data_IF_557377304031
#
_entry.id   IF_557377304031
#
_cell.length_a   1.000
_cell.length_b   1.000
_cell.length_c   1.000
_cell.angle_alpha   90.00
_cell.angle_beta   90.00
_cell.angle_gamma   90.00
#
_symmetry.space_group_name_H-M   'P 1'
#
loop_
_entity.id
_entity.type
_entity.pdbx_description
1 polymer ?
#
# COMPACT_ATOMS: atom_id res chain seq x y z
N UNK A 1 -22.08 19.93 10.57
CA UNK A 1 -21.28 18.98 9.89
C UNK A 1 -21.16 17.81 10.26
N UNK A 2 -21.69 16.87 10.01
CA UNK A 2 -21.73 15.56 10.49
C UNK A 2 -21.32 14.70 9.46
N UNK A 3 -20.60 13.29 9.85
CA UNK A 3 -19.98 12.18 9.52
C UNK A 3 -19.69 11.68 8.15
N UNK A 4 -18.31 12.40 8.69
CA UNK A 4 -17.45 11.52 7.67
C UNK A 4 -16.47 9.90 8.67
N UNK A 5 -17.17 9.87 9.74
CA UNK A 5 -16.52 8.40 10.46
C UNK A 5 -17.48 7.28 10.49
N UNK A 6 -18.54 6.92 9.68
CA UNK A 6 -19.12 5.41 9.36
C UNK A 6 -19.49 5.43 7.74
N UNK A 7 -18.75 5.62 7.06
CA UNK A 7 -19.05 5.17 5.95
C UNK A 7 -18.39 3.80 5.81
N UNK A 8 -18.52 2.87 5.24
CA UNK A 8 -18.56 1.36 5.35
C UNK A 8 -17.25 1.37 4.09
N UNK A 9 -16.15 0.78 3.89
CA UNK A 9 -15.21 0.68 3.08
C UNK A 9 -16.14 0.26 1.79
N UNK A 10 -15.12 0.85 0.78
CA UNK A 10 -15.63 0.27 -0.51
C UNK A 10 -14.52 0.56 -1.47
N UNK A 11 -14.27 -0.52 -1.94
CA UNK A 11 -12.96 -1.09 -3.16
C UNK A 11 -13.22 -0.10 -4.16
N UNK A 12 -14.24 0.33 -4.27
CA UNK A 12 -14.62 1.39 -5.89
C UNK A 12 -13.69 2.73 -5.56
N UNK A 13 -13.65 3.34 -4.47
CA UNK A 13 -12.74 4.38 -3.84
C UNK A 13 -11.69 4.29 -3.92
N UNK A 14 -11.34 2.89 -3.86
CA UNK A 14 -9.64 2.77 -3.75
C UNK A 14 -9.14 2.81 -5.44
N UNK A 15 -10.02 2.28 -6.25
CA UNK A 15 -9.65 2.35 -7.33
C UNK A 15 -9.74 3.86 -7.85
N UNK A 16 -10.84 4.47 -7.60
CA UNK A 16 -10.56 6.14 -8.04
C UNK A 16 -9.47 6.73 -7.14
N UNK A 17 -9.14 6.87 -6.25
CA UNK A 17 -7.78 7.06 -5.36
C UNK A 17 -6.68 6.38 -6.64
N UNK A 18 -6.44 5.64 -7.07
CA UNK A 18 -4.96 5.19 -7.91
C UNK A 18 -5.46 5.86 -9.24
N UNK A 19 -6.43 5.74 -9.71
CA UNK A 19 -6.55 6.74 -10.86
C UNK A 19 -6.43 8.02 -10.73
N UNK A 20 -6.59 8.64 -9.88
CA UNK A 20 -6.02 10.18 -9.79
C UNK A 20 -5.01 10.59 -9.00
N UNK A 21 -4.04 9.19 -8.93
CA UNK A 21 -2.60 9.30 -8.23
C UNK A 21 -1.65 9.12 -9.15
N UNK A 22 -2.16 8.95 -10.44
CA UNK A 22 -1.08 8.55 -11.78
C UNK A 22 -1.40 9.84 -13.14
N UNK A 23 -0.27 10.50 -13.48
CA UNK A 23 -0.63 11.70 -14.18
C UNK A 23 -0.10 11.07 -15.86
N UNK A 24 -0.48 11.73 -16.29
CA UNK A 24 -0.73 11.03 -17.89
C UNK A 24 1.39 11.29 -18.30
N UNK A 25 2.03 11.68 -17.61
CA UNK A 25 3.26 11.64 -17.59
C UNK A 25 4.03 11.17 -16.68
N UNK A 26 3.31 10.34 -16.28
CA UNK A 26 3.58 8.88 -15.39
C UNK A 26 3.92 8.95 -14.05
N UNK A 27 3.46 10.37 -13.64
CA UNK A 27 4.27 10.98 -12.16
C UNK A 27 2.48 10.47 -11.52
N UNK A 28 3.04 10.03 -9.85
CA UNK A 28 2.53 10.17 -8.70
C UNK A 28 2.52 10.79 -8.03
N UNK A 29 1.22 11.29 -7.85
CA UNK A 29 0.36 12.52 -6.95
C UNK A 29 0.59 11.80 -5.53
N UNK A 30 1.68 12.10 -4.31
CA UNK A 30 1.36 11.55 -3.24
C UNK A 30 0.16 11.82 -2.56
N UNK A 31 -0.68 12.92 -2.42
CA UNK A 31 -2.11 13.18 -1.75
C UNK A 31 -2.98 11.86 -2.42
N UNK A 32 -3.47 11.83 -3.78
CA UNK A 32 -3.86 10.71 -3.84
C UNK A 32 -3.48 9.18 -4.04
N UNK A 33 -2.17 9.11 -3.71
CA UNK A 33 -1.49 7.81 -3.17
C UNK A 33 -1.90 7.40 -1.55
N UNK A 34 -1.92 8.43 -0.57
CA UNK A 34 -1.75 8.34 0.47
C UNK A 34 -3.90 7.86 0.44
N UNK A 35 -4.76 8.89 -0.06
CA UNK A 35 -5.70 8.22 -0.14
C UNK A 35 -5.85 6.69 -0.60
N UNK A 36 -5.38 6.20 -1.54
CA UNK A 36 -5.52 5.31 -1.84
C UNK A 36 -5.02 3.91 -1.08
N UNK A 37 -3.85 4.17 -0.10
CA UNK A 37 -3.66 3.53 1.21
C UNK A 37 -4.14 3.63 1.99
N UNK A 38 -4.90 5.08 2.26
CA UNK A 38 -6.36 4.89 3.72
C UNK A 38 -7.38 3.82 3.36
N UNK A 39 -7.59 4.10 2.04
CA UNK A 39 -8.49 2.87 1.38
C UNK A 39 -8.19 1.81 2.08
N UNK A 40 -7.00 1.13 1.35
CA UNK A 40 -6.17 -0.22 1.63
C UNK A 40 -6.42 -0.84 2.96
N UNK A 41 -6.23 0.08 3.78
CA UNK A 41 -5.89 0.16 5.30
C UNK A 41 -7.23 -0.20 6.05
N UNK A 42 -8.19 0.83 5.09
CA UNK A 42 -9.84 0.37 5.50
C UNK A 42 -10.41 -0.88 5.67
N UNK A 43 -9.80 -1.76 4.33
CA UNK A 43 -10.45 -2.99 3.64
C UNK A 43 -9.96 -4.17 4.89
N UNK A 44 -8.19 -3.78 4.86
CA UNK A 44 -7.61 -5.02 6.24
C UNK A 44 -7.99 -4.55 7.66
N UNK A 45 -8.58 -3.36 7.81
CA UNK A 45 -8.98 -3.32 9.15
C UNK A 45 -10.28 -3.44 9.19
N UNK A 46 -11.50 -3.99 8.06
CA UNK A 46 -12.45 -4.31 7.77
C UNK A 46 -12.82 -6.10 8.28
N UNK A 47 -11.47 -6.90 7.93
CA UNK A 47 -11.12 -8.28 7.85
C UNK A 47 -10.91 -8.58 9.59
N UNK A 48 -10.99 -7.91 10.42
CA UNK A 48 -10.59 -8.01 11.52
C UNK A 48 -9.65 -7.12 12.79
N UNK A 49 -9.35 -7.12 13.76
CA UNK A 49 -8.65 -6.93 14.62
C UNK A 49 -6.84 -7.19 14.21
N UNK A 50 -6.78 -8.56 14.06
CA UNK A 50 -5.71 -9.17 14.23
C UNK A 50 -4.86 -8.03 13.46
N UNK A 51 -5.56 -7.48 12.19
CA UNK A 51 -4.54 -7.09 10.59
C UNK A 51 -4.64 -5.39 11.40
N UNK A 52 -5.00 -4.84 12.29
CA UNK A 52 -5.28 -3.92 12.77
C UNK A 52 -3.18 -3.44 13.16
N UNK A 53 -2.84 -4.27 13.48
CA UNK A 53 -1.06 -4.57 13.83
C UNK A 53 -0.68 -4.04 12.30
N UNK A 54 -1.04 -4.44 11.75
CA UNK A 54 -0.08 -4.82 9.88
C UNK A 54 -0.29 -3.75 9.60
N UNK A 55 -1.98 -2.73 9.56
CA UNK A 55 -2.48 -1.53 8.98
C UNK A 55 -1.53 -0.68 9.82
N UNK A 56 -1.49 -0.72 11.03
CA UNK A 56 -0.69 0.64 11.92
C UNK A 56 0.27 0.72 11.49
N UNK A 57 1.26 0.12 10.68
CA UNK A 57 2.82 0.50 10.12
C UNK A 57 2.53 1.36 8.56
N UNK A 58 1.49 1.03 8.21
CA UNK A 58 0.67 1.70 6.61
C UNK A 58 0.15 2.99 7.58
N UNK A 59 -0.67 2.81 8.11
CA UNK A 59 -1.18 4.36 8.77
C UNK A 59 0.15 5.49 9.33
N UNK A 60 0.98 5.11 10.03
CA UNK A 60 1.92 6.20 10.51
C UNK A 60 2.90 6.46 9.34
N UNK A 61 2.85 5.97 7.93
CA UNK A 61 3.83 5.97 7.10
C UNK A 61 3.28 7.37 6.26
N UNK A 62 1.39 6.46 6.28
CA UNK A 62 0.52 7.92 5.44
C UNK A 62 0.72 8.81 5.50
N UNK A 63 0.95 8.88 7.22
CA UNK A 63 0.91 10.30 8.28
C UNK A 63 2.24 11.18 7.78
N UNK A 64 2.63 10.30 8.08
CA UNK A 64 4.08 10.98 7.69
C UNK A 64 4.19 11.78 6.38
N UNK A 65 3.91 10.75 4.92
CA UNK A 65 3.87 11.75 3.62
C UNK A 65 2.99 12.92 3.59
N UNK A 66 1.78 12.51 4.47
CA UNK A 66 1.05 13.35 4.47
C UNK A 66 1.85 15.11 5.23
N UNK A 67 2.60 14.90 6.10
CA UNK A 67 3.24 15.65 6.91
C UNK A 67 3.88 16.55 6.44
N UNK A 68 4.99 15.72 5.48
CA UNK A 68 5.50 16.47 4.47
C UNK A 68 4.66 17.21 3.93
N UNK A 69 4.08 16.73 2.98
CA UNK A 69 3.07 17.43 2.06
C UNK A 69 2.39 18.26 2.30
N UNK A 70 2.25 19.05 3.76
CA UNK A 70 1.67 20.10 4.30
C UNK A 70 2.47 20.75 4.82
N UNK A 71 3.96 20.75 4.91
CA UNK A 71 4.55 21.52 5.49
C UNK A 71 5.47 22.67 4.27
N UNK A 72 5.91 23.40 5.04
CA UNK A 72 6.76 24.40 4.10
C UNK A 72 7.76 23.92 2.74
N UNK A 73 8.14 22.84 2.74
CA UNK A 73 8.69 21.71 1.58
C UNK A 73 7.22 21.31 0.99
N UNK A 74 6.13 21.26 1.12
CA UNK A 74 5.20 20.93 0.61
C UNK A 74 4.96 20.76 -1.04
N UNK A 75 5.16 21.29 -1.59
CA UNK A 75 5.65 21.71 -3.15
C UNK A 75 6.23 20.52 -3.75
N UNK A 76 7.81 20.39 -3.24
CA UNK A 76 8.50 19.23 -2.90
C UNK A 76 7.66 17.98 -2.89
N UNK A 77 7.33 17.83 -2.39
CA UNK A 77 6.51 16.65 -2.40
C UNK A 77 4.91 16.73 -2.77
N UNK A 78 4.40 17.30 -3.51
CA UNK A 78 3.66 16.89 -5.04
C UNK A 78 3.46 15.49 -5.38
N UNK A 79 4.70 15.08 -6.00
CA UNK A 79 5.12 14.01 -6.18
C UNK A 79 5.74 12.98 -6.03
N UNK A 80 5.81 11.90 -5.92
CA UNK A 80 6.94 11.17 -5.39
C UNK A 80 8.56 11.24 -6.05
N UNK A 81 8.35 11.48 -7.83
CA UNK A 81 8.95 12.26 -8.46
C UNK A 81 10.11 13.07 -8.16
N UNK A 82 9.37 14.14 -7.90
CA UNK A 82 9.56 15.56 -6.88
C UNK A 82 10.09 15.62 -5.50
N UNK A 83 9.71 14.39 -5.00
CA UNK A 83 9.76 14.46 -3.46
C UNK A 83 11.59 13.66 -3.44
N UNK A 84 11.63 12.50 -4.46
CA UNK A 84 13.09 11.73 -4.11
C UNK A 84 13.95 12.71 -5.03
N UNK A 85 13.48 13.84 -6.01
CA UNK A 85 14.42 14.98 -6.54
C UNK A 85 15.17 15.67 -5.30
N UNK A 86 14.20 16.19 -4.69
CA UNK A 86 14.00 16.93 -3.38
C UNK A 86 15.11 16.77 -2.53
N UNK A 87 14.88 15.42 -2.24
CA UNK A 87 15.49 14.84 -0.66
C UNK A 87 16.98 14.30 -1.45
N UNK A 88 17.49 14.08 -2.55
CA UNK A 88 18.72 13.78 -2.66
C UNK A 88 19.38 14.60 -2.82
N UNK A 89 18.80 15.89 -3.84
CA UNK A 89 19.51 16.81 -4.10
C UNK A 89 19.97 17.73 -2.97
N UNK A 90 19.36 17.61 -1.84
CA UNK A 90 19.45 17.92 -0.34
C UNK A 90 20.27 17.37 0.66
N UNK A 91 20.47 16.16 0.09
CA UNK A 91 20.92 15.16 1.14
C UNK A 91 20.14 14.76 2.35
N UNK A 92 18.88 14.58 2.20
CA UNK A 92 17.79 14.21 3.15
C UNK A 92 17.45 12.71 3.24
N UNK A 93 18.52 12.35 2.77
CA UNK A 93 18.15 10.62 2.58
C UNK A 93 19.19 9.96 3.27
N UNK A 94 19.38 8.97 4.46
CA UNK A 94 20.01 8.14 4.88
C UNK A 94 20.69 7.15 4.02
N UNK A 95 21.38 7.44 3.25
CA UNK A 95 21.80 6.29 1.98
C UNK A 95 23.07 5.34 2.64
N UNK A 96 23.86 5.90 3.65
CA UNK A 96 24.61 5.37 4.41
C UNK A 96 24.47 4.73 5.84
N UNK A 97 23.20 4.71 6.08
CA UNK A 97 23.10 4.38 7.57
C UNK A 97 23.52 5.06 8.40
N UNK A 98 23.69 6.16 8.60
CA UNK A 98 24.09 6.94 9.41
C UNK A 98 22.60 7.56 10.53
N UNK A 99 21.63 7.23 10.13
CA UNK A 99 20.75 7.50 10.69
C UNK A 99 20.30 9.11 11.63
N UNK A 100 20.57 10.02 10.41
CA UNK A 100 20.68 11.71 10.17
C UNK A 100 19.25 12.51 9.88
N UNK A 101 18.85 11.33 8.91
CA UNK A 101 17.18 11.61 8.54
C UNK A 101 15.96 10.13 9.08
N UNK A 102 15.75 9.67 9.95
CA UNK A 102 15.57 8.41 10.09
C UNK A 102 13.96 8.59 10.03
N UNK A 103 13.34 9.25 9.45
CA UNK A 103 12.19 9.38 8.47
C UNK A 103 12.09 10.47 7.44
N UNK A 104 12.83 10.49 6.89
CA UNK A 104 12.69 10.94 5.07
C UNK A 104 11.49 10.25 4.24
N UNK A 105 10.93 10.62 3.20
CA UNK A 105 9.90 10.43 2.84
C UNK A 105 10.50 9.89 1.42
N UNK A 106 11.85 9.36 1.09
CA UNK A 106 12.01 8.37 0.39
C UNK A 106 12.29 7.18 1.06
N UNK A 107 12.60 6.57 2.25
CA UNK A 107 12.43 5.48 3.17
C UNK A 107 11.43 5.35 3.54
N UNK A 108 10.61 6.14 4.41
CA UNK A 108 9.04 6.21 4.56
C UNK A 108 8.13 5.43 3.25
N UNK A 109 8.15 6.30 1.99
CA UNK A 109 7.31 5.67 0.77
C UNK A 109 7.86 4.09 0.55
N UNK A 110 9.37 3.58 0.70
CA UNK A 110 9.50 2.58 0.22
C UNK A 110 9.01 1.33 1.01
N UNK A 111 9.08 1.69 2.32
CA UNK A 111 7.97 0.66 3.11
C UNK A 111 6.60 0.23 3.04
N UNK A 112 5.88 1.48 1.88
CA UNK A 112 5.08 1.49 1.37
C UNK A 112 5.05 0.72 0.32
N UNK A 113 5.49 1.06 -0.56
CA UNK A 113 5.68 0.40 -1.96
C UNK A 113 6.37 -1.20 -1.55
N UNK A 114 7.10 -1.66 -0.47
CA UNK A 114 7.41 -3.34 -0.47
C UNK A 114 5.58 -3.88 -0.07
N UNK A 115 5.16 -2.90 1.06
CA UNK A 115 3.68 -3.43 1.08
C UNK A 115 2.64 -3.90 0.14
N UNK A 116 2.60 -2.42 -0.95
CA UNK A 116 1.85 -2.73 -2.01
C UNK A 116 2.17 -3.83 -2.74
N UNK A 117 3.58 -4.35 -2.96
CA UNK A 117 3.95 -5.48 -3.83
C UNK A 117 2.82 -6.73 -3.32
N UNK A 118 2.53 -6.45 -1.68
CA UNK A 118 2.18 -7.83 -1.14
C UNK A 118 0.68 -7.94 -1.32
N UNK A 119 0.36 -6.69 -1.58
CA UNK A 119 -1.57 -6.40 -1.60
C UNK A 119 -1.96 -7.16 -3.10
N UNK A 120 -0.84 -6.09 -4.17
CA UNK A 120 -0.83 -6.60 -5.48
C UNK A 120 -1.29 -8.03 -5.30
N UNK A 121 -0.26 -8.80 -5.05
CA UNK A 121 -0.09 -10.21 -5.36
C UNK A 121 -1.27 -11.08 -4.52
N UNK A 122 -2.17 -10.64 -3.64
CA UNK A 122 -2.72 -11.08 -2.82
C UNK A 122 -4.14 -10.54 -3.46
N UNK A 123 -4.41 -9.63 -4.06
CA UNK A 123 -5.48 -9.05 -4.14
C UNK A 123 -5.99 -10.39 -5.86
N UNK A 124 -4.91 -10.27 -6.33
CA UNK A 124 -5.09 -10.90 -8.03
C UNK A 124 -5.36 -12.24 -7.77
N UNK A 125 -4.08 -12.89 -6.68
CA UNK A 125 -5.34 -14.50 -6.22
C UNK A 125 -6.18 -14.34 -5.98
N UNK A 126 -6.84 -13.28 -4.98
CA UNK A 126 -8.13 -13.14 -4.70
C UNK A 126 -9.28 -13.22 -6.18
N UNK A 127 -8.63 -12.43 -6.98
CA UNK A 127 -9.32 -12.42 -8.20
C UNK A 127 -9.47 -13.61 -9.42
N UNK A 128 -8.47 -14.31 -9.16
CA UNK A 128 -8.45 -15.37 -9.73
C UNK A 128 -8.63 -17.02 -9.33
N UNK A 129 -8.86 -16.42 -7.67
CA UNK A 129 -9.22 -17.93 -7.26
C UNK A 129 -11.19 -18.29 -7.51
N UNK A 130 -11.05 -19.54 -7.07
CA UNK A 130 -11.82 -20.42 -6.94
C UNK A 130 -12.90 -19.96 -5.91
N UNK A 131 -13.73 -20.30 -5.41
CA UNK A 131 -14.67 -20.36 -3.92
C UNK A 131 -14.15 -21.09 -2.87
N UNK A 132 -13.59 -22.14 -3.13
CA UNK A 132 -13.43 -23.05 -2.01
C UNK A 132 -11.66 -22.74 -1.48
N UNK A 133 -11.56 -22.01 -2.56
CA UNK A 133 -10.04 -21.40 -2.47
C UNK A 133 -9.75 -20.67 -0.90
N UNK A 134 -8.85 -20.78 -0.40
CA UNK A 134 -7.94 -20.86 0.85
C UNK A 134 -7.66 -19.33 0.67
N UNK A 135 -7.90 -18.14 1.36
CA UNK A 135 -7.34 -17.07 1.45
C UNK A 135 -6.72 -17.09 2.48
N UNK A 136 -6.42 -17.67 3.54
CA UNK A 136 -4.90 -17.67 4.49
C UNK A 136 -3.65 -18.41 3.55
N UNK A 137 -3.96 -18.92 2.53
CA UNK A 137 -2.82 -20.12 1.63
C UNK A 137 -2.51 -18.53 0.62
N UNK A 138 -3.84 -18.28 0.21
CA UNK A 138 -3.22 -16.87 -0.61
C UNK A 138 -2.93 -15.80 -0.40
N UNK A 139 -2.56 -15.38 0.90
CA UNK A 139 -2.36 -14.54 1.62
C UNK A 139 -0.83 -14.26 1.97
N UNK A 140 -0.69 -15.78 3.10
CA UNK A 140 0.79 -16.30 3.24
C UNK A 140 1.54 -16.48 2.36
N UNK A 141 1.16 -16.77 1.09
CA UNK A 141 2.03 -17.01 -0.44
C UNK A 141 2.61 -15.79 -0.50
N UNK A 142 1.70 -14.78 -1.04
CA UNK A 142 1.70 -13.73 -1.13
C UNK A 142 2.97 -12.70 -0.05
N UNK A 143 2.49 -13.16 0.80
CA UNK A 143 3.38 -12.21 1.70
C UNK A 143 4.98 -13.00 1.96
N UNK A 144 5.00 -13.88 1.66
CA UNK A 144 6.45 -15.03 1.53
C UNK A 144 7.02 -14.66 0.55
N UNK A 145 6.74 -14.52 -1.06
CA UNK A 145 6.89 -14.00 -2.22
C UNK A 145 7.09 -12.62 -2.25
N UNK A 146 7.17 -11.39 -1.23
CA UNK A 146 7.45 -10.02 -1.37
C UNK A 146 7.51 -9.88 0.26
N UNK A 147 6.88 -9.21 1.11
CA UNK A 147 7.16 -8.69 2.30
C UNK A 147 7.44 -9.13 3.16
N UNK A 148 7.71 -10.19 3.31
CA UNK A 148 8.45 -11.50 4.39
C UNK A 148 10.08 -11.19 3.96
N UNK A 149 10.41 -10.86 3.04
CA UNK A 149 11.89 -10.66 2.38
C UNK A 149 12.63 -9.44 3.40
N UNK A 150 11.65 -7.98 3.89
CA UNK A 150 12.01 -7.17 4.18
C UNK A 150 11.81 -7.28 5.80
N UNK A 151 11.21 -8.43 6.56
CA UNK A 151 10.95 -8.87 7.94
C UNK A 151 11.44 -9.27 8.80
N UNK A 152 11.83 -9.12 9.80
CA UNK A 152 13.01 -9.99 10.95
C UNK A 152 11.85 -11.33 11.20
N UNK A 153 12.99 -12.18 11.43
CA UNK A 153 11.40 -13.77 11.58
C UNK A 153 10.70 -13.43 12.59
N UNK A 154 10.80 -12.67 13.62
CA UNK A 154 9.32 -12.87 14.84
C UNK A 154 7.94 -11.91 14.33
N UNK A 155 8.81 -10.81 12.96
CA UNK A 155 7.70 -10.49 12.82
C UNK A 155 7.03 -11.39 11.54
N UNK A 156 7.88 -12.08 10.64
CA UNK A 156 7.39 -13.28 10.34
C UNK A 156 6.30 -14.25 10.46
N UNK A 157 6.51 -14.69 11.79
CA UNK A 157 5.49 -15.53 12.52
C UNK A 157 4.99 -14.36 12.93
N UNK A 158 4.26 -13.83 13.44
CA UNK A 158 3.13 -12.78 14.14
C UNK A 158 2.31 -12.78 12.89
N UNK A 159 2.75 -12.39 11.30
CA UNK A 159 2.21 -12.60 10.38
C UNK A 159 1.79 -13.74 9.93
N UNK A 160 2.38 -14.82 9.88
CA UNK A 160 1.95 -16.02 9.91
C UNK A 160 0.50 -16.67 10.54
N UNK A 161 1.14 -16.04 12.37
CA UNK A 161 -0.41 -16.20 13.10
C UNK A 161 -1.73 -15.59 12.41
N UNK A 162 -1.33 -14.19 12.07
CA UNK A 162 -2.84 -13.51 11.62
C UNK A 162 -3.18 -13.73 10.19
N UNK A 163 -2.68 -14.92 9.27
CA UNK A 163 -3.74 -14.97 7.97
C UNK A 163 -4.23 -16.35 8.18
N UNK A 164 -4.28 -16.77 9.48
CA UNK A 164 -5.19 -18.09 10.19
C UNK A 164 -6.51 -17.45 10.26
N UNK A 165 -6.77 -16.03 10.88
CA UNK A 165 -7.77 -15.10 11.30
C UNK A 165 -8.44 -14.97 10.07
N UNK A 166 -7.89 -15.45 8.56
CA UNK A 166 -8.46 -14.58 7.77
C UNK A 166 -9.85 -14.70 7.30
N UNK A 167 -10.85 -14.65 7.08
CA UNK A 167 -12.80 -14.51 6.48
C UNK A 167 -12.53 -15.44 5.23
N UNK A 168 -13.33 -16.47 4.81
CA UNK A 168 -13.55 -16.97 3.41
C UNK A 168 -13.69 -15.98 2.15
N UNK A 169 -13.08 -16.25 1.61
CA UNK A 169 -13.63 -15.59 -0.28
C UNK A 169 -14.58 -15.05 -0.52
N UNK A 170 -15.63 -15.38 -0.21
CA UNK A 170 -17.06 -14.33 0.17
C UNK A 170 -16.98 -13.53 1.08
N UNK A 171 -16.52 -13.81 1.94
CA UNK A 171 -16.86 -12.81 3.41
C UNK A 171 -15.75 -11.91 3.05
N UNK A 172 -14.63 -11.75 2.38
CA UNK A 172 -13.55 -10.75 1.50
C UNK A 172 -14.85 -9.78 0.66
N UNK A 173 -15.19 -10.73 -0.08
CA UNK A 173 -15.81 -9.99 -1.10
C UNK A 173 -17.11 -8.97 -0.72
N UNK A 174 -17.76 -9.00 0.16
CA UNK A 174 -18.79 -8.94 0.91
C UNK A 174 -17.95 -7.69 1.63
N UNK A 175 -17.27 -7.40 2.31
CA UNK A 175 -16.27 -6.67 3.08
C UNK A 175 -15.73 -5.39 1.55
N UNK A 176 -15.26 -5.79 0.35
CA UNK A 176 -15.21 -4.94 -0.50
C UNK A 176 -16.14 -3.76 -1.14
N UNK A 177 -17.87 -4.19 -0.86
CA UNK A 177 -18.69 -3.71 -0.71
C UNK A 177 -19.10 -2.76 -2.10
N UNK A 178 -19.04 -3.84 -3.41
CA UNK A 178 -19.23 -3.67 -4.56
C UNK A 178 -20.24 -3.99 -5.23
N UNK A 179 -20.75 -4.96 -4.74
CA UNK A 179 -22.10 -6.05 -5.10
C UNK A 179 -21.83 -7.22 -4.74
N UNK A 180 -21.90 -7.97 -6.11
CA UNK A 180 -21.99 -9.45 -6.36
C UNK A 180 -20.83 -9.93 -6.32
N UNK A 181 -20.14 -11.16 -6.68
CA UNK A 181 -18.58 -11.74 -6.34
C UNK A 181 -18.33 -11.75 -7.68
N UNK A 182 -19.15 -11.14 -8.99
CA UNK A 182 -18.63 -10.93 -9.96
C UNK A 182 -18.33 -9.69 -10.63
N UNK A 183 -18.94 -8.70 -9.69
CA UNK A 183 -18.70 -7.27 -9.70
C UNK A 183 -17.52 -7.03 -8.77
N UNK A 184 -17.16 -7.64 -7.77
CA UNK A 184 -15.95 -7.39 -7.15
C UNK A 184 -14.75 -7.52 -8.51
N UNK A 185 -15.12 -9.52 -9.07
CA UNK A 185 -13.83 -9.74 -9.50
C UNK A 185 -13.82 -8.77 -10.72
N UNK A 186 -14.36 -8.08 -11.16
CA UNK A 186 -14.62 -7.01 -12.43
C UNK A 186 -13.98 -5.87 -11.62
N UNK A 187 -14.02 -5.61 -10.72
CA UNK A 187 -13.21 -4.20 -10.08
C UNK A 187 -11.78 -4.37 -9.34
N UNK A 188 -11.69 -5.48 -9.13
CA UNK A 188 -10.25 -6.49 -9.00
C UNK A 188 -9.22 -6.35 -10.15
N UNK A 189 -9.73 -6.60 -11.37
CA UNK A 189 -9.81 -6.02 -12.46
C UNK A 189 -9.55 -5.42 -13.55
N UNK A 190 -9.73 -4.36 -12.48
CA UNK A 190 -9.66 -2.90 -12.99
C UNK A 190 -8.40 -1.94 -11.82
N UNK A 191 -8.82 -2.43 -10.97
CA UNK A 191 -7.48 -2.05 -9.52
C UNK A 191 -6.18 -2.77 -9.34
N UNK A 192 -6.60 -3.69 -9.75
CA UNK A 192 -5.16 -4.60 -9.69
C UNK A 192 -3.46 -4.55 -11.05
N UNK A 193 -4.32 -4.11 -12.18
CA UNK A 193 -3.05 -3.62 -12.54
C UNK A 193 -2.73 -1.59 -13.01
N UNK A 194 -3.69 -1.13 -11.92
CA UNK A 194 -3.41 0.06 -12.03
C UNK A 194 -2.54 0.48 -10.56
N UNK A 195 -2.64 -0.26 -9.79
CA UNK A 195 -1.60 -0.31 -8.66
C UNK A 195 -0.46 -1.29 -9.34
N UNK A 196 -0.08 -2.16 -10.15
CA UNK A 196 1.12 -3.08 -10.87
C UNK A 196 2.03 -1.46 -11.49
N UNK A 197 1.07 -1.08 -12.24
CA UNK A 197 1.26 0.44 -12.74
C UNK A 197 2.08 1.21 -12.10
N UNK A 198 1.48 1.93 -10.99
CA UNK A 198 2.11 2.47 -9.85
C UNK A 198 3.29 2.15 -9.41
N UNK A 199 3.30 0.63 -8.96
CA UNK A 199 4.14 -0.05 -8.49
C UNK A 199 5.37 0.26 -9.37
N UNK A 200 5.29 -0.23 -10.50
CA UNK A 200 6.08 -0.05 -11.75
C UNK A 200 7.18 1.02 -11.47
N UNK A 201 6.35 2.16 -12.16
CA UNK A 201 7.20 3.21 -11.77
C UNK A 201 7.82 3.49 -10.50
N UNK A 202 7.38 3.21 -9.44
CA UNK A 202 8.05 3.44 -8.34
C UNK A 202 8.70 2.74 -8.23
N UNK A 203 8.71 1.46 -8.71
CA UNK A 203 10.11 0.63 -8.52
C UNK A 203 11.40 1.24 -9.81
N UNK A 204 10.75 1.35 -10.90
CA UNK A 204 12.37 1.70 -11.58
C UNK A 204 12.57 3.13 -11.16
N UNK A 205 11.72 3.88 -10.54
CA UNK A 205 12.35 5.35 -9.90
C UNK A 205 13.13 4.94 -8.95
N UNK A 206 13.63 3.74 -7.64
CA UNK A 206 14.05 3.21 -6.61
C UNK A 206 15.37 2.50 -7.55
N UNK A 207 15.38 1.62 -8.30
CA UNK A 207 16.16 1.51 -8.95
C UNK A 207 16.98 2.29 -9.99
N UNK A 208 16.54 3.38 -10.41
CA UNK A 208 17.46 4.36 -11.44
C UNK A 208 18.20 4.63 -9.84
N UNK A 209 17.98 5.47 -8.62
CA UNK A 209 18.93 5.97 -7.62
C UNK A 209 19.00 5.34 -6.41
N UNK A 210 19.05 3.80 -6.55
CA UNK A 210 19.37 2.71 -5.66
C UNK A 210 19.06 2.89 -4.47
N UNK A 211 17.91 3.49 -4.13
CA UNK A 211 17.21 3.36 -2.91
C UNK A 211 16.06 2.17 -2.32
N UNK A 212 16.51 0.98 -3.63
CA UNK A 212 15.96 -0.34 -2.65
C UNK A 212 16.37 -0.34 -1.22
N UNK A 213 17.42 -0.52 -0.86
CA UNK A 213 18.57 -0.85 0.40
C UNK A 213 18.28 0.12 1.46
N UNK A 214 17.40 1.13 1.42
CA UNK A 214 17.36 2.57 2.42
C UNK A 214 17.02 1.71 3.96
N UNK A 215 17.78 2.17 4.80
CA UNK A 215 17.82 1.51 6.23
C UNK A 215 16.51 1.58 6.64
#
# INVERSE_FOLDING_TARGET
MADSENQKFCLQEVLESFKSCLSPEKEIYIEHYVSGWRGLVKLLNSLGSLFGFISKDAVSKTQILMNFLKSENGPHYATVQSMVKFELDNELVDVDKKGIYPESGCRTLLRLHRALRWLQLFLERLRTSKEDDKTSVMCRDAYNESLAQHHPWLIRKSAGVAFYSLPVRLAFFEVMNVGTPEQVVDVLGKAVPLLCEVYQITEELYQKHNLHDLP
#
